data_IF_997150812819
#
_entry.id   IF_997150812819
#
_cell.length_a   1.000
_cell.length_b   1.000
_cell.length_c   1.000
_cell.angle_alpha   90.00
_cell.angle_beta   90.00
_cell.angle_gamma   90.00
#
_symmetry.space_group_name_H-M   'P 1'
#
loop_
_entity.id
_entity.type
_entity.pdbx_description
1 polymer ?
#
# COMPACT_ATOMS: atom_id res chain seq x y z
N UNK A 1 25.34 4.51 -42.21
CA UNK A 1 25.73 3.41 -41.48
C UNK A 1 24.49 3.12 -40.31
N UNK A 2 23.97 2.34 -40.47
CA UNK A 2 22.34 2.09 -39.78
C UNK A 2 22.32 1.23 -38.92
N UNK A 3 22.52 1.69 -37.86
CA UNK A 3 22.13 0.95 -36.42
C UNK A 3 21.00 0.19 -36.46
N UNK A 4 20.71 -1.03 -36.45
CA UNK A 4 19.86 -2.27 -35.95
C UNK A 4 20.09 -2.42 -34.71
N UNK A 5 19.23 -1.54 -34.05
CA UNK A 5 18.88 -2.15 -32.74
C UNK A 5 17.82 -3.14 -32.70
N UNK A 6 18.05 -4.45 -32.91
CA UNK A 6 17.10 -5.38 -32.75
C UNK A 6 17.15 -6.03 -31.04
N UNK A 7 16.05 -4.80 -30.05
CA UNK A 7 15.51 -5.65 -29.12
C UNK A 7 14.99 -7.22 -28.94
N UNK A 8 15.10 -7.48 -28.32
CA UNK A 8 14.43 -9.00 -27.99
C UNK A 8 13.08 -8.57 -27.25
N UNK A 9 12.31 -9.33 -27.22
CA UNK A 9 10.63 -9.08 -26.89
C UNK A 9 10.66 -8.96 -25.12
N UNK A 10 11.54 -9.54 -24.64
CA UNK A 10 11.82 -9.50 -23.58
C UNK A 10 12.64 -7.97 -23.21
N UNK A 11 13.56 -7.73 -23.78
CA UNK A 11 14.04 -6.28 -23.41
C UNK A 11 13.03 -5.24 -24.04
N UNK A 12 12.31 -5.18 -24.76
CA UNK A 12 11.09 -4.70 -24.94
C UNK A 12 10.41 -4.14 -23.92
N UNK A 13 9.33 -5.42 -23.39
CA UNK A 13 9.06 -5.74 -22.17
C UNK A 13 9.23 -4.89 -20.93
N UNK A 14 10.79 -4.94 -20.67
CA UNK A 14 11.49 -4.89 -19.81
C UNK A 14 11.85 -3.25 -19.93
N UNK A 15 12.09 -2.56 -20.76
CA UNK A 15 11.78 -1.02 -21.33
C UNK A 15 10.48 -0.29 -21.28
N UNK A 16 9.53 -0.43 -21.40
CA UNK A 16 8.76 -0.64 -21.07
C UNK A 16 7.76 -0.08 -19.67
N UNK A 17 8.55 -1.43 -18.72
CA UNK A 17 8.08 -1.64 -17.44
C UNK A 17 8.66 -0.54 -16.69
N UNK A 18 10.07 -0.43 -17.26
CA UNK A 18 11.05 0.53 -16.84
C UNK A 18 10.36 1.75 -16.60
N UNK A 19 9.90 2.08 -18.22
CA UNK A 19 8.64 3.81 -18.67
C UNK A 19 8.08 3.84 -17.92
N UNK A 20 7.69 3.21 -16.79
CA UNK A 20 6.04 3.46 -15.84
C UNK A 20 5.16 3.56 -17.22
N UNK A 21 5.23 2.70 -18.06
CA UNK A 21 4.48 2.52 -19.16
C UNK A 21 2.85 2.07 -18.81
N UNK A 22 1.57 2.79 -18.86
CA UNK A 22 0.40 2.21 -18.94
C UNK A 22 -0.16 1.70 -20.38
N UNK A 23 -1.22 0.50 -20.02
CA UNK A 23 -1.56 -0.33 -21.18
C UNK A 23 -3.33 -0.25 -20.68
N UNK A 24 -3.98 -0.78 -21.76
CA UNK A 24 -4.25 0.41 -23.02
C UNK A 24 -5.50 1.12 -22.73
N UNK A 25 -5.98 2.00 -23.78
CA UNK A 25 -7.30 2.78 -23.73
C UNK A 25 -7.97 3.36 -25.07
N UNK A 26 -9.06 2.96 -24.94
CA UNK A 26 -9.66 3.85 -26.46
C UNK A 26 -10.51 4.25 -25.99
N UNK A 27 -11.25 5.82 -26.85
CA UNK A 27 -11.95 6.52 -26.56
C UNK A 27 -12.34 8.01 -26.02
N UNK A 28 -12.01 8.78 -26.52
CA UNK A 28 -11.87 10.22 -26.25
C UNK A 28 -13.47 10.64 -26.11
N UNK A 29 -13.46 11.24 -25.12
CA UNK A 29 -14.64 12.42 -24.88
C UNK A 29 -14.14 13.49 -23.72
N UNK A 30 -14.38 14.75 -24.25
CA UNK A 30 -14.24 16.02 -23.34
C UNK A 30 -14.45 15.75 -22.06
N UNK A 31 -12.81 16.48 -21.26
CA UNK A 31 -13.23 17.16 -20.21
C UNK A 31 -13.34 18.35 -19.97
N UNK A 32 -14.15 18.99 -19.35
CA UNK A 32 -14.53 20.21 -19.36
C UNK A 32 -13.86 20.23 -17.55
N UNK A 33 -12.86 21.51 -17.81
CA UNK A 33 -12.20 21.43 -16.29
C UNK A 33 -13.43 23.08 -15.71
N UNK A 34 -13.64 22.55 -14.54
CA UNK A 34 -14.28 23.47 -13.57
C UNK A 34 -13.40 25.01 -13.01
N UNK A 35 -13.71 25.83 -13.04
CA UNK A 35 -13.23 27.35 -12.46
C UNK A 35 -13.33 26.82 -11.10
N UNK A 36 -12.00 27.77 -10.63
CA UNK A 36 -11.42 27.69 -9.38
C UNK A 36 -12.77 28.98 -8.69
N UNK A 37 -13.40 28.30 -7.50
CA UNK A 37 -13.73 29.07 -6.33
C UNK A 37 -13.03 29.06 -5.41
N UNK A 38 -12.94 30.34 -5.01
CA UNK A 38 -12.46 31.08 -3.40
C UNK A 38 -13.53 30.44 -2.29
N UNK A 39 -12.79 29.61 -1.52
CA UNK A 39 -13.64 29.05 -0.60
C UNK A 39 -13.45 30.23 0.93
N UNK A 40 -14.92 30.85 1.33
CA UNK A 40 -15.27 31.28 2.36
C UNK A 40 -14.92 30.49 3.83
N UNK A 41 -14.20 30.64 4.79
CA UNK A 41 -13.86 30.11 5.73
C UNK A 41 -15.27 30.12 6.98
N UNK A 42 -16.38 29.43 6.99
CA UNK A 42 -16.97 29.23 7.83
C UNK A 42 -17.82 27.45 8.23
N UNK A 43 -17.19 27.27 9.38
CA UNK A 43 -18.23 26.07 10.50
C UNK A 43 -17.47 25.20 9.66
N UNK A 44 -16.71 23.91 10.92
CA UNK A 44 -16.22 22.36 11.05
C UNK A 44 -18.06 21.95 10.92
N UNK A 45 -18.42 21.95 10.06
CA UNK A 45 -19.32 20.75 9.73
C UNK A 45 -19.12 19.32 9.60
N UNK A 46 -19.48 18.63 9.76
CA UNK A 46 -19.78 16.99 9.64
C UNK A 46 -19.09 16.91 7.89
N UNK A 47 -18.15 16.37 7.30
CA UNK A 47 -18.04 16.04 5.94
C UNK A 47 -19.04 15.54 5.65
N UNK A 48 -19.70 15.83 4.52
CA UNK A 48 -20.53 15.61 3.65
C UNK A 48 -19.78 13.61 3.38
N UNK A 49 -20.41 12.95 3.48
CA UNK A 49 -20.02 11.21 2.86
C UNK A 49 -19.88 11.55 1.30
N UNK A 50 -19.27 11.34 1.27
CA UNK A 50 -18.62 11.33 -0.35
C UNK A 50 -19.19 9.73 -1.19
N UNK A 51 -20.56 10.19 -1.96
CA UNK A 51 -20.55 9.22 -2.61
C UNK A 51 -19.57 8.01 -3.19
N UNK A 52 -18.00 8.33 -3.50
CA UNK A 52 -17.39 8.08 -4.58
C UNK A 52 -16.59 7.14 -3.43
N UNK A 53 -16.30 5.50 -3.51
CA UNK A 53 -15.86 3.95 -3.06
C UNK A 53 -14.71 5.30 -2.61
N UNK A 54 -13.88 4.66 -1.48
CA UNK A 54 -13.11 4.78 -0.43
C UNK A 54 -11.62 4.32 -1.57
N UNK A 55 -10.34 4.93 -1.41
CA UNK A 55 -9.09 4.26 -2.31
C UNK A 55 -8.89 3.75 -1.07
N UNK A 56 -8.00 2.66 -1.47
CA UNK A 56 -7.87 2.03 -0.69
C UNK A 56 -6.19 1.82 -1.18
N UNK A 57 -5.43 2.36 0.05
CA UNK A 57 -4.10 2.54 0.09
C UNK A 57 -3.37 1.31 0.58
N UNK A 58 -2.39 0.43 0.30
CA UNK A 58 -1.42 -0.69 1.18
C UNK A 58 -0.43 -0.15 1.11
N UNK A 59 0.33 0.18 2.59
CA UNK A 59 1.52 0.30 2.91
C UNK A 59 2.17 -0.88 3.66
N UNK A 60 3.29 -1.28 3.08
CA UNK A 60 3.92 -2.74 3.08
C UNK A 60 5.11 -2.20 3.98
N UNK A 61 5.01 -2.59 4.80
CA UNK A 61 6.02 -2.57 6.01
C UNK A 61 7.00 -3.80 5.66
N UNK A 62 8.10 -3.39 4.95
CA UNK A 62 8.84 -4.74 4.60
C UNK A 62 10.28 -5.13 5.57
N UNK A 63 10.32 -6.40 5.39
CA UNK A 63 11.17 -6.63 6.61
C UNK A 63 10.76 -7.28 7.90
N UNK A 64 9.56 -7.99 7.89
CA UNK A 64 8.85 -7.98 9.34
C UNK A 64 8.88 -7.31 10.26
N UNK A 65 8.17 -6.39 10.37
CA UNK A 65 8.07 -5.23 11.23
C UNK A 65 7.75 -5.77 12.94
N UNK A 66 8.48 -5.84 13.80
CA UNK A 66 8.50 -5.92 15.13
C UNK A 66 7.09 -5.40 15.64
N UNK A 67 6.34 -6.17 15.41
CA UNK A 67 4.45 -5.90 15.89
C UNK A 67 4.72 -5.71 17.43
N UNK A 68 5.47 -6.06 18.09
CA UNK A 68 5.35 -6.12 19.95
C UNK A 68 6.06 -5.06 20.26
N UNK A 69 6.63 -4.33 19.39
CA UNK A 69 7.29 -3.38 19.23
C UNK A 69 7.08 -2.29 19.11
N UNK A 70 5.72 -1.85 18.11
CA UNK A 70 4.95 -1.02 17.51
C UNK A 70 3.78 -1.00 18.31
N UNK A 71 3.51 -1.97 19.02
CA UNK A 71 2.42 -1.94 20.37
C UNK A 71 2.45 -3.05 20.93
N UNK A 72 2.93 -2.93 22.47
CA UNK A 72 3.29 -3.83 23.64
C UNK A 72 2.87 -3.88 23.95
N UNK A 73 2.23 -5.23 25.41
CA UNK A 73 2.13 -5.23 26.04
C UNK A 73 2.70 -4.94 27.47
N UNK A 74 2.32 -3.85 27.90
CA UNK A 74 3.34 -3.45 28.95
C UNK A 74 3.62 -3.84 29.98
N UNK A 75 2.60 -4.63 30.65
CA UNK A 75 2.17 -5.51 32.28
C UNK A 75 2.43 -6.64 32.09
N UNK A 76 2.68 -7.56 30.79
CA UNK A 76 2.77 -8.83 30.54
C UNK A 76 4.30 -9.17 30.91
N UNK A 77 4.05 -9.61 32.04
CA UNK A 77 5.44 -10.48 32.81
C UNK A 77 6.62 -11.53 31.83
N UNK A 78 5.70 -12.31 31.18
CA UNK A 78 6.92 -13.34 30.16
C UNK A 78 7.35 -12.13 29.13
N UNK A 79 6.30 -11.12 28.62
CA UNK A 79 7.43 -10.01 27.79
C UNK A 79 8.05 -9.53 27.99
N UNK A 80 8.19 -8.97 29.29
CA UNK A 80 9.00 -8.18 30.31
C UNK A 80 10.51 -8.62 30.38
N UNK A 81 10.45 -10.53 30.88
CA UNK A 81 11.59 -10.63 30.82
C UNK A 81 11.88 -11.23 29.82
N UNK A 82 11.51 -11.05 28.56
CA UNK A 82 11.89 -11.65 26.92
C UNK A 82 12.68 -10.57 26.10
N UNK A 83 12.68 -9.37 26.77
CA UNK A 83 13.02 -8.37 26.26
C UNK A 83 13.40 -7.05 26.70
N UNK A 84 15.13 -6.40 26.99
CA UNK A 84 15.02 -5.35 27.45
C UNK A 84 14.69 -4.02 27.13
N UNK A 85 14.39 -2.79 28.02
CA UNK A 85 13.50 -1.83 28.13
C UNK A 85 13.65 -0.81 26.70
N UNK A 86 14.85 -0.81 25.57
CA UNK A 86 14.98 -0.43 25.07
C UNK A 86 14.47 -1.45 23.51
N UNK A 87 13.89 -2.38 24.17
CA UNK A 87 12.80 -3.33 22.57
C UNK A 87 11.48 -3.62 22.89
N UNK A 88 11.39 -2.91 23.82
CA UNK A 88 10.03 -2.70 24.12
C UNK A 88 9.10 -1.26 24.57
N UNK A 89 8.29 -1.05 23.95
CA UNK A 89 7.03 0.26 24.99
C UNK A 89 7.43 0.52 26.38
N UNK A 90 7.50 1.17 27.00
CA UNK A 90 7.26 1.58 28.28
C UNK A 90 6.02 2.31 28.82
N UNK A 91 5.39 1.76 29.69
CA UNK A 91 4.14 2.16 30.02
C UNK A 91 4.27 3.98 31.02
N UNK A 92 5.47 4.18 31.21
CA UNK A 92 5.98 4.91 32.41
C UNK A 92 7.09 5.75 31.96
N UNK A 93 7.86 7.23 32.75
CA UNK A 93 8.75 7.82 32.27
C UNK A 93 8.64 8.42 31.33
N UNK A 94 10.17 9.32 30.72
CA UNK A 94 9.78 10.32 29.60
C UNK A 94 10.15 9.56 28.20
N UNK A 95 9.89 8.34 28.12
CA UNK A 95 9.92 7.35 27.05
C UNK A 95 8.99 6.74 27.14
N UNK A 96 7.53 7.08 27.92
CA UNK A 96 6.45 6.29 27.72
C UNK A 96 5.56 6.04 26.49
N UNK A 97 5.14 5.13 25.96
CA UNK A 97 4.61 5.05 25.14
C UNK A 97 3.19 5.79 25.48
N UNK A 98 2.06 5.28 24.35
CA UNK A 98 0.74 6.20 24.25
C UNK A 98 -0.54 4.78 24.66
N UNK A 99 -1.12 4.84 25.45
CA UNK A 99 -2.01 3.86 26.29
C UNK A 99 -2.55 3.73 25.18
N UNK A 100 -3.11 2.65 24.38
CA UNK A 100 -4.18 2.30 23.86
C UNK A 100 -5.55 1.74 24.43
N UNK A 101 -6.38 1.88 24.30
CA UNK A 101 -7.49 1.13 24.97
C UNK A 101 -7.46 -0.53 25.50
N UNK A 102 -8.08 -0.42 27.21
CA UNK A 102 -7.46 -1.47 27.70
C UNK A 102 -8.52 -2.79 26.80
N UNK A 103 -7.61 -4.16 26.00
CA UNK A 103 -8.24 -4.89 25.74
C UNK A 103 -9.17 -6.10 25.91
N UNK A 104 -10.12 -5.93 25.70
CA UNK A 104 -10.97 -7.29 26.00
C UNK A 104 -10.21 -8.72 26.78
N UNK A 105 -9.52 -8.35 26.81
CA UNK A 105 -8.01 -9.47 27.65
C UNK A 105 -7.89 -8.94 28.68
N UNK A 106 -8.74 -9.73 30.14
CA UNK A 106 -8.27 -9.08 31.36
C UNK A 106 -6.70 -8.82 31.81
N UNK A 107 -6.49 -7.48 32.34
CA UNK A 107 -5.91 -7.02 32.62
C UNK A 107 -3.99 -6.86 32.03
N UNK A 108 -4.40 -6.89 30.18
CA UNK A 108 -3.08 -6.60 29.42
C UNK A 108 -3.32 -4.96 28.74
N UNK A 109 -2.32 -4.29 29.34
CA UNK A 109 -2.56 -2.48 28.71
C UNK A 109 -1.57 -3.01 27.35
N UNK A 110 -2.20 -2.31 26.71
CA UNK A 110 -1.52 -2.42 25.36
C UNK A 110 -0.73 -0.53 25.06
N UNK A 111 0.13 -0.09 24.70
CA UNK A 111 1.21 1.21 24.85
C UNK A 111 1.70 1.13 22.71
N UNK A 112 1.19 1.94 22.44
CA UNK A 112 1.43 2.47 20.65
C UNK A 112 3.24 2.89 21.19
N UNK A 113 3.88 2.87 20.49
CA UNK A 113 5.49 3.13 20.27
C UNK A 113 5.42 4.83 20.23
N UNK A 114 5.89 5.48 21.39
CA UNK A 114 6.66 6.76 22.08
C UNK A 114 6.69 7.51 20.61
N UNK A 115 7.99 6.87 19.80
CA UNK A 115 7.76 8.08 17.83
C UNK A 115 6.98 7.96 17.63
N UNK A 116 5.38 7.83 17.63
CA UNK A 116 3.93 7.54 16.66
C UNK A 116 3.24 8.60 17.27
N UNK A 117 3.25 9.49 17.52
CA UNK A 117 2.66 10.53 18.36
C UNK A 117 1.02 10.89 17.43
N UNK A 118 1.57 10.74 16.13
CA UNK A 118 0.26 11.17 15.34
C UNK A 118 -0.54 10.02 14.99
N UNK A 119 0.09 8.88 15.41
CA UNK A 119 -0.58 7.65 15.15
C UNK A 119 -1.76 7.73 16.50
N UNK A 120 -0.94 7.36 17.25
CA UNK A 120 -2.18 7.94 18.92
C UNK A 120 -2.75 9.05 18.67
N UNK A 121 -2.80 10.54 18.31
CA UNK A 121 -4.27 11.25 18.06
C UNK A 121 -5.06 10.61 17.25
N UNK A 122 -4.70 9.91 16.18
CA UNK A 122 -5.44 9.20 14.89
C UNK A 122 -6.13 8.33 15.68
N UNK A 123 -5.73 7.53 16.28
CA UNK A 123 -6.27 6.44 17.21
C UNK A 123 -7.17 6.87 18.21
N UNK A 124 -7.02 8.27 19.06
CA UNK A 124 -8.07 8.82 19.75
C UNK A 124 -9.36 9.24 19.00
N UNK A 125 -8.93 9.91 18.34
CA UNK A 125 -10.33 10.28 16.66
C UNK A 125 -10.79 9.58 16.07
N UNK A 126 -10.48 8.23 16.75
CA UNK A 126 -11.60 6.90 16.11
C UNK A 126 -11.00 7.05 14.83
N UNK A 127 -9.59 7.21 14.60
CA UNK A 127 -9.92 6.97 12.86
C UNK A 127 -8.55 5.78 12.65
N UNK A 128 -8.32 5.17 13.43
CA UNK A 128 -7.19 4.21 13.68
C UNK A 128 -7.74 3.10 14.12
N UNK A 129 -7.53 1.88 13.88
CA UNK A 129 -7.73 0.35 14.56
C UNK A 129 -6.29 0.18 14.28
N UNK A 130 -6.30 -0.93 15.74
CA UNK A 130 -4.87 -1.85 15.39
C UNK A 130 -5.28 -3.24 15.31
N UNK A 131 -4.61 -3.91 14.24
CA UNK A 131 -5.25 -5.24 14.75
C UNK A 131 -3.84 -6.30 14.76
N UNK A 132 -4.05 -6.84 16.15
CA UNK A 132 -2.96 -8.27 17.24
C UNK A 132 -3.12 -9.37 15.95
N UNK A 133 -2.00 -10.09 15.97
CA UNK A 133 -1.57 -11.17 15.59
C UNK A 133 -1.86 -11.85 14.69
N UNK A 134 -2.38 -10.49 13.57
CA UNK A 134 -2.39 -10.86 11.92
C UNK A 134 -1.51 -11.87 11.64
N UNK A 135 -1.44 -12.70 10.61
CA UNK A 135 -0.45 -13.15 9.70
C UNK A 135 -0.64 -14.45 8.94
N UNK A 136 0.08 -14.87 8.32
CA UNK A 136 -0.38 -16.23 7.12
C UNK A 136 -0.40 -17.40 8.29
N UNK A 137 -1.32 -18.66 7.59
CA UNK A 137 -1.25 -19.86 8.59
C UNK A 137 -0.02 -20.96 8.15
N UNK A 138 0.71 -20.61 6.94
CA UNK A 138 1.91 -21.47 6.87
C UNK A 138 3.03 -20.56 7.56
N UNK A 139 3.70 -21.34 8.49
CA UNK A 139 4.73 -20.11 9.79
C UNK A 139 5.77 -20.10 8.77
N UNK A 140 6.00 -19.69 7.34
CA UNK A 140 6.92 -19.54 6.73
C UNK A 140 8.13 -17.95 7.48
N UNK A 141 9.14 -18.41 7.66
CA UNK A 141 10.28 -17.09 7.90
C UNK A 141 10.97 -16.72 6.64
N UNK A 142 10.62 -17.04 5.38
CA UNK A 142 11.32 -16.47 4.32
C UNK A 142 10.54 -15.03 4.07
N UNK A 143 10.97 -13.91 3.78
CA UNK A 143 10.54 -12.92 3.38
C UNK A 143 10.07 -12.91 2.27
N UNK A 144 10.30 -13.76 0.81
CA UNK A 144 10.35 -13.81 -0.30
C UNK A 144 8.73 -14.47 -0.23
N UNK A 145 8.64 -15.37 0.47
CA UNK A 145 7.54 -16.37 0.24
C UNK A 145 6.62 -15.88 1.10
N UNK A 146 6.90 -14.96 2.19
CA UNK A 146 5.44 -14.64 3.13
C UNK A 146 5.23 -13.17 2.26
N UNK A 147 5.47 -12.50 1.84
CA UNK A 147 5.27 -10.95 1.13
C UNK A 147 4.99 -11.52 -0.10
N UNK A 148 5.44 -12.94 -1.04
CA UNK A 148 4.34 -13.19 -1.99
C UNK A 148 3.13 -13.73 -1.65
N UNK A 149 2.86 -14.26 -0.73
CA UNK A 149 1.36 -15.25 -0.08
C UNK A 149 0.28 -14.22 -0.27
N UNK A 150 1.07 -13.14 0.89
CA UNK A 150 0.05 -11.85 0.90
C UNK A 150 -0.08 -11.48 0.21
N UNK A 151 1.00 -10.57 -1.09
CA UNK A 151 0.33 -10.08 -2.22
C UNK A 151 -0.06 -10.45 -3.03
N UNK A 152 -0.30 -12.49 -3.27
CA UNK A 152 -0.99 -13.01 -4.33
C UNK A 152 -2.42 -13.07 -3.28
N UNK A 153 -2.69 -13.00 -2.46
CA UNK A 153 -3.80 -13.08 -1.39
C UNK A 153 -4.49 -14.35 -1.22
N UNK A 154 -3.29 -15.39 -1.38
CA UNK A 154 -3.08 -16.77 -1.27
C UNK A 154 -3.00 -17.54 0.16
N UNK A 155 -3.07 -18.85 0.19
CA UNK A 155 -2.64 -19.54 1.66
C UNK A 155 -1.12 -19.86 1.76
N UNK A 156 -0.56 -20.00 0.41
CA UNK A 156 0.82 -20.47 -0.26
C UNK A 156 0.76 -20.24 -1.42
N UNK A 157 1.93 -19.93 -1.78
CA UNK A 157 2.63 -19.62 -2.93
C UNK A 157 3.16 -20.73 -3.87
N UNK A 158 3.39 -22.07 -2.90
CA UNK A 158 3.61 -23.70 -3.56
C UNK A 158 2.76 -24.12 -4.23
N UNK A 159 2.73 -24.62 -5.19
CA UNK A 159 1.57 -25.68 -6.04
C UNK A 159 2.44 -26.93 -6.44
N UNK A 160 2.32 -28.12 -6.64
CA UNK A 160 2.74 -29.31 -6.45
C UNK A 160 3.57 -29.38 -8.29
N UNK A 161 3.75 -28.43 -8.85
CA UNK A 161 4.48 -27.59 -9.82
C UNK A 161 4.90 -26.57 -9.80
N UNK A 162 5.69 -26.03 -8.86
CA UNK A 162 6.54 -24.95 -8.56
C UNK A 162 5.63 -23.56 -7.86
N UNK A 163 6.33 -22.12 -8.24
CA UNK A 163 5.17 -20.94 -7.67
C UNK A 163 4.16 -20.77 -8.63
N UNK A 164 3.56 -20.30 -7.73
CA UNK A 164 2.03 -19.99 -7.98
C UNK A 164 1.73 -18.76 -8.89
N UNK A 165 2.02 -19.03 -9.92
CA UNK A 165 1.25 -17.97 -11.06
C UNK A 165 0.20 -17.43 -11.14
N UNK A 166 -0.51 -16.56 -10.70
CA UNK A 166 -1.29 -15.76 -10.69
C UNK A 166 -1.63 -14.48 -10.17
N UNK A 167 -1.92 -13.49 -10.96
CA UNK A 167 -2.36 -11.89 -10.80
C UNK A 167 -2.36 -11.74 -9.12
N UNK A 168 -2.04 -10.38 -8.85
CA UNK A 168 -1.72 -9.73 -7.48
C UNK A 168 -3.18 -9.86 -7.09
N UNK A 169 -3.42 -9.83 -5.92
CA UNK A 169 -5.00 -9.51 -5.70
C UNK A 169 -5.36 -8.22 -5.45
N UNK A 170 -4.77 -7.15 -5.35
CA UNK A 170 -5.18 -6.05 -6.22
C UNK A 170 -5.99 -5.77 -7.53
N UNK A 171 -5.17 -6.49 -8.03
CA UNK A 171 -5.35 -6.63 -9.69
C UNK A 171 -6.67 -7.86 -9.99
N UNK A 172 -6.57 -8.32 -9.19
CA UNK A 172 -8.09 -9.22 -9.11
C UNK A 172 -8.98 -8.31 -8.74
N UNK A 173 -8.81 -7.59 -7.79
CA UNK A 173 -10.08 -6.85 -7.12
C UNK A 173 -10.60 -6.29 -7.97
N UNK A 174 -9.96 -5.05 -9.00
CA UNK A 174 -10.25 -4.60 -9.88
C UNK A 174 -10.63 -4.89 -10.91
N UNK A 175 -10.36 -6.28 -11.61
CA UNK A 175 -10.50 -6.72 -13.08
C UNK A 175 -11.85 -7.27 -12.84
N UNK A 176 -12.12 -7.79 -11.75
CA UNK A 176 -13.73 -8.65 -11.08
C UNK A 176 -14.58 -7.39 -10.54
N UNK A 177 -14.38 -6.24 -10.48
CA UNK A 177 -15.24 -5.54 -9.83
C UNK A 177 -16.53 -4.99 -10.90
N UNK A 178 -17.25 -4.87 -10.50
CA UNK A 178 -19.20 -4.08 -11.21
C UNK A 178 -18.38 -2.62 -12.23
N UNK A 179 -17.02 -2.18 -11.82
CA UNK A 179 -16.44 -0.79 -12.54
C UNK A 179 -15.69 -1.25 -13.44
N UNK A 180 -15.51 -2.90 -13.79
CA UNK A 180 -14.24 -2.87 -14.59
C UNK A 180 -14.54 -2.35 -16.36
N UNK A 181 -15.92 -2.13 -16.78
CA UNK A 181 -16.15 -1.83 -17.84
C UNK A 181 -15.92 -0.22 -17.88
N UNK A 182 -15.87 0.79 -16.89
CA UNK A 182 -15.27 1.68 -17.15
C UNK A 182 -13.76 2.28 -17.22
N UNK A 183 -12.96 1.12 -17.13
CA UNK A 183 -11.67 1.29 -16.85
C UNK A 183 -11.03 2.06 -18.16
N UNK A 184 -11.70 1.57 -18.92
CA UNK A 184 -11.35 3.14 -20.52
C UNK A 184 -11.04 4.31 -19.78
N UNK A 185 -9.79 4.63 -20.33
CA UNK A 185 -9.31 5.93 -19.68
C UNK A 185 -8.80 6.57 -18.15
N UNK A 186 -8.91 5.51 -17.31
CA UNK A 186 -8.57 5.39 -16.20
C UNK A 186 -6.96 4.99 -15.82
N UNK A 187 -6.62 5.31 -14.46
CA UNK A 187 -5.47 4.47 -13.73
C UNK A 187 -5.97 4.22 -12.74
N UNK A 188 -6.59 2.87 -12.57
CA UNK A 188 -7.03 2.49 -11.24
C UNK A 188 -6.00 1.77 -10.48
N UNK A 189 -4.97 1.86 -10.22
CA UNK A 189 -4.25 1.49 -9.85
C UNK A 189 -2.43 2.01 -9.54
N UNK A 190 -1.95 2.51 -8.36
CA UNK A 190 -0.63 3.00 -8.36
C UNK A 190 -0.09 2.16 -7.63
N UNK A 191 1.46 2.29 -7.64
CA UNK A 191 2.44 2.16 -6.90
C UNK A 191 3.82 3.05 -7.30
N UNK A 192 4.05 3.52 -5.34
CA UNK A 192 4.85 4.69 -5.39
C UNK A 192 6.12 3.28 -5.05
N UNK A 193 6.92 2.85 -6.65
CA UNK A 193 7.74 2.26 -6.62
C UNK A 193 8.61 2.32 -7.94
N UNK A 194 9.53 1.52 -7.93
CA UNK A 194 10.72 1.22 -9.24
C UNK A 194 10.05 0.07 -10.12
N UNK A 195 9.53 -0.83 -9.36
CA UNK A 195 8.90 -2.04 -10.01
C UNK A 195 7.44 -2.35 -9.30
N UNK A 196 6.60 -2.79 -10.27
CA UNK A 196 5.55 -3.02 -9.74
C UNK A 196 5.23 -4.14 -8.84
N UNK A 197 4.55 -4.36 -7.42
CA UNK A 197 4.16 -5.09 -6.77
C UNK A 197 3.90 -6.44 -7.18
N UNK A 198 4.10 -7.40 -6.77
CA UNK A 198 3.09 -8.65 -6.81
C UNK A 198 1.65 -8.48 -6.57
N UNK A 199 1.47 -8.05 -5.89
CA UNK A 199 0.06 -7.36 -5.85
C UNK A 199 -0.72 -6.16 -6.98
N UNK A 200 0.14 -5.91 -7.82
CA UNK A 200 -0.48 -5.55 -8.76
C UNK A 200 -0.11 -6.64 -10.01
N UNK A 201 0.67 -7.47 -10.05
CA UNK A 201 1.00 -8.08 -10.92
C UNK A 201 -0.21 -8.76 -11.80
N UNK A 202 -0.60 -8.43 -12.51
CA UNK A 202 -1.53 -8.97 -14.34
C UNK A 202 -2.60 -8.09 -14.34
N UNK A 203 -2.14 -6.76 -14.01
CA UNK A 203 -3.08 -5.67 -14.59
C UNK A 203 -2.38 -4.99 -15.23
N UNK A 204 -3.01 -3.99 -16.54
CA UNK A 204 -2.26 -3.28 -17.76
C UNK A 204 -2.23 -2.16 -17.48
N UNK A 205 -3.06 -1.34 -16.42
CA UNK A 205 -3.29 0.02 -16.72
C UNK A 205 -2.78 0.54 -15.05
N UNK A 206 -1.57 -0.10 -14.54
CA UNK A 206 -1.73 0.68 -13.22
C UNK A 206 -0.35 1.40 -14.06
N UNK A 207 -0.47 2.53 -12.76
CA UNK A 207 0.80 3.44 -12.82
C UNK A 207 2.13 3.13 -11.91
N UNK A 208 3.61 3.19 -12.21
CA UNK A 208 4.38 2.80 -11.39
C UNK A 208 5.62 3.74 -11.31
N UNK A 209 5.46 4.91 -10.78
CA UNK A 209 6.63 5.61 -10.52
C UNK A 209 6.98 5.87 -8.77
N UNK A 210 8.26 5.84 -8.62
CA UNK A 210 9.02 6.36 -7.43
C UNK A 210 8.49 7.42 -7.23
N UNK A 211 7.93 9.02 -7.72
CA UNK A 211 7.79 9.87 -7.31
C UNK A 211 6.89 10.55 -8.74
N UNK A 212 5.85 10.94 -8.49
CA UNK A 212 4.93 10.92 -9.46
C UNK A 212 5.35 12.90 -9.46
N UNK A 213 5.63 13.36 -8.51
CA UNK A 213 5.60 14.83 -8.21
C UNK A 213 7.36 15.27 -8.48
N UNK A 214 7.96 14.24 -9.57
CA UNK A 214 9.61 14.51 -10.26
C UNK A 214 8.58 15.15 -11.97
N UNK A 215 7.10 14.46 -12.31
CA UNK A 215 6.58 14.24 -13.43
C UNK A 215 7.12 12.70 -14.27
N UNK A 216 6.14 12.52 -14.90
CA UNK A 216 6.55 11.21 -15.81
C UNK A 216 7.53 11.58 -16.80
N UNK A 217 8.43 10.45 -17.10
CA UNK A 217 9.10 10.18 -18.46
C UNK A 217 9.71 9.05 -18.91
N UNK A 218 10.14 8.79 -19.88
CA UNK A 218 10.51 7.92 -20.41
C UNK A 218 12.01 7.59 -20.00
N UNK A 219 12.55 6.62 -20.28
CA UNK A 219 13.82 5.92 -19.81
C UNK A 219 14.63 6.84 -21.09
N UNK A 220 15.88 7.69 -21.02
CA UNK A 220 16.64 8.09 -21.77
C UNK A 220 16.00 9.32 -22.44
N UNK A 221 14.78 9.58 -21.94
CA UNK A 221 14.27 11.23 -22.01
C UNK A 221 13.74 11.19 -23.97
N UNK A 222 13.68 12.52 -24.30
CA UNK A 222 13.33 12.68 -25.26
C UNK A 222 12.81 11.89 -26.19
N UNK A 223 14.06 11.44 -27.10
CA UNK A 223 14.78 10.46 -28.07
C UNK A 223 13.83 8.83 -28.11
N UNK A 224 13.98 8.51 -27.03
CA UNK A 224 12.95 7.77 -26.31
C UNK A 224 11.51 7.69 -26.88
N UNK A 225 11.49 8.97 -26.21
CA UNK A 225 9.59 8.85 -26.44
C UNK A 225 9.39 9.64 -28.02
N UNK A 226 10.27 10.28 -28.84
CA UNK A 226 9.89 9.98 -30.09
C UNK A 226 9.93 8.81 -31.03
N UNK A 227 10.91 7.74 -30.31
CA UNK A 227 10.77 6.37 -30.98
C UNK A 227 9.49 5.95 -30.87
N UNK A 228 9.34 5.78 -29.75
CA UNK A 228 7.79 4.99 -29.10
C UNK A 228 6.69 5.69 -29.77
N UNK A 229 6.45 6.96 -30.10
CA UNK A 229 5.31 7.72 -30.48
C UNK A 229 5.92 7.30 -32.16
N UNK A 230 6.97 7.24 -32.85
CA UNK A 230 6.89 6.94 -34.57
C UNK A 230 6.64 5.40 -34.65
N UNK A 231 6.96 4.32 -33.78
CA UNK A 231 6.52 3.08 -33.64
C UNK A 231 5.13 3.00 -33.59
N UNK A 232 4.70 3.80 -32.43
CA UNK A 232 3.31 3.42 -32.27
C UNK A 232 1.78 4.50 -33.60
N UNK A 233 3.13 4.85 -34.18
CA UNK A 233 1.84 5.63 -35.65
C UNK A 233 2.24 4.28 -36.94
N UNK A 234 3.15 3.53 -36.29
CA UNK A 234 3.20 3.12 -38.03
C UNK A 234 2.37 1.45 -38.29
N UNK A 235 1.55 1.81 -39.42
CA UNK A 235 0.51 1.29 -39.68
C UNK A 235 1.53 0.14 -40.48
N UNK A 236 1.46 -0.85 -39.62
CA UNK A 236 1.94 -2.79 -40.46
C UNK A 236 1.68 -2.73 -41.44
N UNK A 237 2.25 -2.81 -42.38
CA UNK A 237 1.90 -3.37 -43.83
C UNK A 237 2.33 -4.94 -44.00
N UNK A 238 2.00 -5.58 -42.59
CA UNK A 238 1.42 -7.06 -42.40
C UNK A 238 0.10 -7.42 -43.10
N UNK A 239 0.36 -8.85 -43.87
CA UNK A 239 -1.16 -8.99 -44.33
C UNK A 239 -2.26 -9.30 -43.21
N UNK A 240 -3.26 -8.34 -43.85
CA UNK A 240 -4.63 -8.48 -43.05
C UNK A 240 -5.02 -10.40 -42.81
N UNK A 241 -4.43 -11.26 -41.98
CA UNK A 241 -4.99 -12.58 -41.64
C UNK A 241 -4.04 -13.08 -40.88
N UNK A 242 -2.98 -12.37 -40.49
CA UNK A 242 -2.54 -13.31 -39.18
C UNK A 242 -2.56 -12.68 -37.67
N UNK A 243 -2.58 -14.06 -36.98
CA UNK A 243 -2.93 -13.49 -35.41
C UNK A 243 -1.69 -12.59 -34.80
N UNK A 244 -0.59 -12.58 -35.68
CA UNK A 244 0.42 -11.95 -35.22
C UNK A 244 0.34 -10.51 -35.59
N UNK A 245 -0.61 -9.94 -36.67
CA UNK A 245 -0.42 -8.54 -37.07
C UNK A 245 -2.07 -7.96 -35.95
N UNK A 246 -3.31 -8.51 -35.16
CA UNK A 246 -3.76 -8.60 -34.64
C UNK A 246 -3.05 -7.66 -33.18
N UNK A 247 -1.99 -8.71 -32.65
CA UNK A 247 -1.25 -8.34 -31.48
C UNK A 247 -0.06 -7.72 -31.38
N UNK A 248 0.34 -7.31 -32.52
CA UNK A 248 0.86 -6.18 -33.62
C UNK A 248 0.31 -4.77 -33.10
N UNK A 249 -1.07 -4.78 -33.65
CA UNK A 249 -1.56 -3.44 -33.70
C UNK A 249 -2.54 -3.39 -32.16
N UNK A 250 -2.42 -4.42 -31.20
CA UNK A 250 -2.94 -3.94 -29.95
C UNK A 250 -1.81 -3.61 -29.10
N UNK A 251 -0.34 -4.16 -28.99
CA UNK A 251 1.13 -3.20 -28.71
C UNK A 251 1.15 -2.13 -29.07
N UNK A 252 0.85 -1.57 -30.47
CA UNK A 252 0.82 -0.40 -30.68
C UNK A 252 0.07 0.83 -30.71
N UNK A 253 -1.78 0.24 -30.28
CA UNK A 253 -2.50 1.27 -29.56
C UNK A 253 -2.47 1.25 -28.25
N UNK A 254 -1.86 0.07 -27.26
CA UNK A 254 -1.02 -0.18 -26.28
C UNK A 254 -0.19 1.39 -25.62
N UNK A 255 0.66 1.20 -26.71
CA UNK A 255 1.71 2.44 -26.66
C UNK A 255 1.03 3.72 -26.62
N UNK A 256 0.57 4.09 -27.76
CA UNK A 256 -0.21 5.38 -28.07
C UNK A 256 -0.87 5.91 -26.60
N UNK A 257 -1.81 5.00 -26.07
CA UNK A 257 -3.15 5.49 -25.00
C UNK A 257 -1.81 5.39 -23.54
N UNK A 258 -0.33 4.84 -23.59
CA UNK A 258 0.27 5.04 -22.39
C UNK A 258 0.98 6.15 -22.70
N UNK A 259 1.32 6.63 -23.96
CA UNK A 259 2.02 7.81 -24.27
C UNK A 259 1.12 9.22 -23.68
N UNK A 260 -0.05 8.70 -24.33
CA UNK A 260 -1.57 10.06 -24.45
C UNK A 260 -1.37 10.21 -22.71
N UNK A 261 -1.64 9.24 -21.43
CA UNK A 261 -1.88 8.89 -20.38
C UNK A 261 -0.80 9.69 -19.54
N UNK A 262 0.52 9.88 -20.17
CA UNK A 262 1.71 10.29 -19.70
C UNK A 262 1.94 11.39 -19.94
N UNK A 263 1.36 12.40 -21.31
CA UNK A 263 1.05 13.40 -21.36
C UNK A 263 0.18 14.00 -20.72
N UNK A 264 -1.35 13.51 -20.58
CA UNK A 264 -2.35 13.90 -19.94
C UNK A 264 -1.83 14.52 -18.33
N UNK A 265 -0.88 13.46 -17.51
CA UNK A 265 -0.24 13.64 -16.25
C UNK A 265 0.33 14.57 -16.16
N UNK A 266 1.35 14.45 -16.74
CA UNK A 266 2.49 15.71 -17.29
C UNK A 266 1.95 17.06 -17.31
N UNK A 267 0.86 16.98 -18.29
CA UNK A 267 0.37 18.56 -18.45
C UNK A 267 -0.53 18.86 -16.78
N UNK A 268 -1.24 17.73 -16.19
CA UNK A 268 -1.78 18.04 -15.03
C UNK A 268 -1.11 18.62 -13.78
N UNK A 269 0.41 19.04 -13.68
CA UNK A 269 1.17 18.75 -12.84
C UNK A 269 1.80 20.17 -12.85
N UNK A 270 1.47 21.07 -11.95
CA UNK A 270 1.67 22.34 -12.17
C UNK A 270 3.03 22.78 -12.61
N UNK A 271 3.38 23.59 -13.32
CA UNK A 271 5.00 24.15 -13.57
C UNK A 271 5.18 25.34 -13.51
N UNK A 272 6.26 26.12 -12.94
CA UNK A 272 6.78 27.01 -13.24
C UNK A 272 6.97 27.34 -14.70
N UNK A 273 7.07 29.31 -14.83
CA UNK A 273 7.60 29.75 -15.87
C UNK A 273 8.86 28.80 -17.07
N UNK A 274 9.67 28.72 -16.25
CA UNK A 274 10.69 27.84 -16.61
C UNK A 274 10.23 26.37 -17.21
N UNK A 275 9.48 25.72 -16.90
CA UNK A 275 8.84 24.29 -17.15
C UNK A 275 9.22 23.73 -16.31
N UNK A 276 9.51 24.03 -15.24
CA UNK A 276 10.11 23.24 -13.67
C UNK A 276 8.61 22.69 -12.94
N UNK A 277 8.53 21.23 -11.95
CA UNK A 277 7.68 20.95 -12.07
C UNK A 277 7.61 21.98 -10.29
N UNK A 278 6.89 21.95 -10.22
CA UNK A 278 6.19 22.85 -8.45
C UNK A 278 5.72 22.43 -7.49
N UNK A 279 6.63 21.92 -6.24
CA UNK A 279 6.53 21.03 -5.43
C UNK A 279 4.63 21.08 -5.14
N UNK A 280 4.16 19.69 -4.93
CA UNK A 280 3.35 18.99 -4.21
C UNK A 280 2.80 20.21 -3.12
N UNK A 281 1.56 20.77 -3.01
CA UNK A 281 1.16 21.06 -2.42
C UNK A 281 0.05 20.83 -1.39
N UNK A 282 -0.08 20.00 -0.29
CA UNK A 282 -0.89 19.25 0.51
C UNK A 282 -2.50 20.32 0.92
N UNK A 283 -3.22 19.77 1.41
CA UNK A 283 -4.53 20.40 1.64
C UNK A 283 -4.58 20.57 2.59
N UNK A 284 -5.27 21.86 3.30
CA UNK A 284 -5.33 22.09 4.62
C UNK A 284 -4.20 22.06 5.77
N UNK A 285 -4.45 21.49 6.62
CA UNK A 285 -3.01 21.81 7.78
C UNK A 285 -2.20 20.46 7.39
N UNK A 286 -2.23 19.76 6.14
CA UNK A 286 -1.57 18.34 6.04
C UNK A 286 0.04 19.14 5.69
N UNK A 287 1.49 17.96 6.66
CA UNK A 287 2.31 18.81 6.52
C UNK A 287 3.43 16.73 6.48
N UNK A 288 3.85 16.69 4.82
CA UNK A 288 4.60 15.52 5.05
C UNK A 288 6.29 15.93 4.99
N UNK A 289 6.34 17.16 5.86
CA UNK A 289 7.83 17.18 6.58
C UNK A 289 8.19 16.39 7.60
N UNK A 290 9.32 15.15 7.21
CA UNK A 290 10.33 14.29 8.92
C UNK A 290 9.28 12.99 8.16
N UNK A 291 8.19 12.69 7.34
CA UNK A 291 7.80 11.94 6.63
C UNK A 291 8.63 10.92 6.02
N UNK A 292 10.20 11.53 6.07
CA UNK A 292 11.32 11.03 5.19
C UNK A 292 10.84 10.24 3.58
N UNK A 293 11.54 9.17 2.98
CA UNK A 293 10.64 8.56 2.02
C UNK A 293 9.37 8.59 1.58
N UNK A 294 7.86 8.12 2.97
CA UNK A 294 7.24 8.21 2.48
C UNK A 294 6.09 9.37 2.47
N UNK A 295 7.03 10.64 2.57
CA UNK A 295 6.40 11.96 2.00
C UNK A 295 6.27 11.93 0.55
N UNK A 296 7.32 11.42 -0.18
CA UNK A 296 7.16 11.24 -1.84
C UNK A 296 6.07 10.29 -2.24
N UNK A 297 6.14 9.72 -1.71
CA UNK A 297 5.11 8.18 -1.77
C UNK A 297 3.58 8.73 -1.19
N UNK A 298 3.04 8.93 -0.76
CA UNK A 298 2.40 9.96 -0.02
C UNK A 298 1.68 10.72 -0.98
N UNK A 299 2.79 11.72 -0.40
CA UNK A 299 2.23 13.06 -1.40
C UNK A 299 1.51 13.09 -3.21
N UNK A 300 2.30 11.66 -3.87
CA UNK A 300 2.41 11.12 -5.00
C UNK A 300 0.79 10.42 -5.08
N UNK A 301 0.76 10.14 -4.34
CA UNK A 301 -0.69 9.25 -4.47
C UNK A 301 -1.99 10.27 -4.29
N UNK A 302 -1.94 11.26 -2.83
CA UNK A 302 -2.48 12.47 -2.70
C UNK A 302 -3.30 13.12 -4.16
N UNK A 303 -1.97 13.84 -4.31
CA UNK A 303 -1.65 14.20 -6.37
C UNK A 303 -2.60 13.23 -6.72
N UNK A 304 -2.90 12.12 -7.76
CA UNK A 304 -3.12 11.31 -8.31
C UNK A 304 -4.70 11.45 -7.82
N UNK A 305 -4.91 11.21 -6.72
CA UNK A 305 -6.09 11.06 -6.15
C UNK A 305 -6.94 12.44 -6.40
N UNK A 306 -6.40 13.36 -6.55
CA UNK A 306 -6.91 14.58 -6.26
C UNK A 306 -7.34 15.03 -7.97
N UNK A 307 -6.50 14.42 -8.51
CA UNK A 307 -6.73 14.53 -10.63
C UNK A 307 -7.90 13.66 -10.81
N UNK A 308 -8.30 12.85 -9.86
CA UNK A 308 -9.76 12.14 -10.15
C UNK A 308 -9.36 11.51 -11.48
N UNK A 309 -8.42 10.48 -11.64
CA UNK A 309 -8.28 9.07 -12.89
C UNK A 309 -8.85 7.88 -12.57
N UNK A 310 -9.57 7.55 -11.66
CA UNK A 310 -9.86 6.95 -11.49
C UNK A 310 -9.51 5.96 -10.66
N UNK A 311 -8.38 6.48 -9.62
CA UNK A 311 -7.62 5.43 -8.97
C UNK A 311 -8.35 4.75 -7.81
N UNK A 312 -8.19 3.79 -7.94
CA UNK A 312 -9.57 2.74 -6.88
C UNK A 312 -7.99 2.17 -5.97
N UNK A 313 -7.16 1.60 -6.33
CA UNK A 313 -6.00 1.18 -5.02
C UNK A 313 -4.66 1.87 -5.09
N UNK A 314 -4.22 1.77 -4.05
CA UNK A 314 -2.08 2.35 -4.15
C UNK A 314 -1.45 1.69 -3.43
N UNK A 315 -0.60 0.90 -3.96
CA UNK A 315 0.76 0.58 -2.95
C UNK A 315 1.93 1.53 -2.58
N UNK A 316 2.13 0.94 -1.22
CA UNK A 316 3.63 1.94 -0.95
C UNK A 316 4.32 0.57 -0.27
N UNK A 317 5.96 0.74 -0.76
CA UNK A 317 6.66 -0.60 0.19
C UNK A 317 7.92 -0.06 0.83
N UNK A 318 7.91 0.33 2.25
CA UNK A 318 8.40 1.04 3.30
C UNK A 318 9.25 0.05 3.49
N UNK A 319 10.92 -0.04 3.04
CA UNK A 319 11.88 -0.98 3.90
C UNK A 319 12.44 -0.79 5.01
N UNK A 320 13.01 -1.02 5.57
CA UNK A 320 14.03 -1.24 6.34
C UNK A 320 14.02 -2.08 7.76
N UNK A 321 12.65 -2.89 8.00
CA UNK A 321 11.69 -3.14 8.86
C UNK A 321 12.87 -4.64 9.58
N UNK A 322 13.79 -4.76 8.53
CA UNK A 322 14.38 -6.18 8.97
C UNK A 322 15.65 -6.06 10.19
N UNK A 323 15.15 -6.09 11.51
CA UNK A 323 16.06 -5.46 12.01
C UNK A 323 16.40 -6.24 13.61
N UNK A 324 17.27 -6.88 12.94
CA UNK A 324 18.12 -8.07 13.58
C UNK A 324 19.32 -7.73 14.29
N UNK A 325 19.31 -6.60 14.33
CA UNK A 325 21.12 -6.01 15.22
C UNK A 325 20.56 -4.31 15.02
N UNK A 326 21.02 -4.10 16.53
CA UNK A 326 20.23 -2.30 17.05
C UNK A 326 19.08 -2.01 16.47
N UNK A 327 18.31 -2.73 16.86
CA UNK A 327 17.00 -2.16 16.83
C UNK A 327 16.30 -1.10 17.10
N UNK A 328 16.44 -1.16 18.06
CA UNK A 328 15.85 0.42 19.24
C UNK A 328 16.04 1.71 17.99
N UNK A 329 17.18 2.24 17.97
CA UNK A 329 17.25 3.44 17.29
C UNK A 329 16.49 3.36 15.85
N UNK A 330 17.04 2.34 15.11
CA UNK A 330 16.64 2.17 14.06
C UNK A 330 14.94 2.75 14.08
N UNK A 331 14.83 1.46 14.84
CA UNK A 331 12.49 1.54 14.16
C UNK A 331 12.21 2.33 14.85
N UNK A 332 12.90 3.55 16.13
CA UNK A 332 12.26 4.48 16.52
C UNK A 332 12.13 6.09 15.35
N UNK A 333 13.02 5.65 14.38
CA UNK A 333 13.09 6.76 13.37
C UNK A 333 12.17 6.13 12.45
N UNK A 334 11.87 5.11 12.06
CA UNK A 334 10.75 4.51 11.32
C UNK A 334 9.74 4.53 11.84
N UNK A 335 9.78 4.47 12.93
CA UNK A 335 7.85 5.11 13.25
C UNK A 335 7.41 6.27 13.19
N UNK A 336 8.83 7.07 13.30
CA UNK A 336 8.45 8.79 13.24
C UNK A 336 7.85 9.11 11.99
N UNK A 337 8.63 8.30 10.97
CA UNK A 337 8.88 8.44 9.58
C UNK A 337 7.05 7.97 9.03
N UNK A 338 6.86 7.01 9.42
CA UNK A 338 5.37 6.26 9.75
C UNK A 338 4.35 7.13 10.04
N UNK A 339 4.50 7.59 11.17
CA UNK A 339 3.23 8.24 11.88
C UNK A 339 3.25 9.84 11.46
N UNK A 340 4.28 10.18 10.98
CA UNK A 340 4.23 11.50 10.12
C UNK A 340 3.64 11.53 8.87
N UNK A 341 3.96 10.23 8.01
CA UNK A 341 3.60 10.02 6.62
C UNK A 341 2.09 10.17 6.55
N UNK A 342 1.30 8.82 7.45
CA UNK A 342 -0.27 8.41 7.81
C UNK A 342 -0.79 9.99 8.19
N UNK A 343 -0.38 10.44 9.26
CA UNK A 343 -1.01 11.02 9.45
C UNK A 343 -1.16 12.44 8.60
N UNK A 344 -0.25 12.85 7.61
CA UNK A 344 -0.15 14.11 6.92
C UNK A 344 -0.82 13.55 5.85
N UNK A 345 -1.04 12.14 5.43
CA UNK A 345 -1.89 12.11 4.29
C UNK A 345 -2.98 11.57 4.53
N UNK A 346 -3.94 11.11 6.01
CA UNK A 346 -5.05 11.18 6.08
C UNK A 346 -5.38 13.11 6.23
N UNK A 347 -4.84 13.68 6.82
CA UNK A 347 -4.79 15.07 6.71
C UNK A 347 -5.88 15.93 5.91
N UNK A 348 -4.30 15.78 4.65
CA UNK A 348 -4.87 15.87 3.04
C UNK A 348 -5.78 15.11 2.36
N UNK A 349 -6.03 13.98 2.66
CA UNK A 349 -7.31 13.67 1.83
C UNK A 349 -8.56 14.10 2.45
N UNK A 350 -8.77 13.74 4.00
CA UNK A 350 -10.10 14.74 4.36
C UNK A 350 -10.24 15.84 3.87
N UNK A 351 -9.33 16.81 4.15
CA UNK A 351 -9.31 18.47 3.52
C UNK A 351 -9.46 18.71 2.00
N UNK A 352 -9.42 17.37 1.26
CA UNK A 352 -9.60 17.15 -0.08
C UNK A 352 -10.84 16.68 -0.63
N UNK A 353 -12.06 16.21 0.81
CA UNK A 353 -12.83 15.39 0.71
C UNK A 353 -12.66 13.87 -0.41
N UNK A 354 -11.48 13.34 -0.26
CA UNK A 354 -11.25 12.07 -0.73
C UNK A 354 -11.13 11.31 0.62
N UNK A 355 -12.47 10.51 0.19
CA UNK A 355 -12.04 8.90 1.09
C UNK A 355 -11.10 8.31 1.15
N UNK A 356 -10.63 7.93 2.41
CA UNK A 356 -9.71 6.45 2.43
C UNK A 356 -9.71 5.78 3.15
N UNK A 357 -9.22 4.20 2.70
CA UNK A 357 -9.41 3.45 3.76
C UNK A 357 -7.41 3.03 3.03
N UNK A 358 -6.38 2.94 4.73
CA UNK A 358 -5.52 2.31 4.23
C UNK A 358 -5.03 1.46 5.41
N UNK A 359 -4.34 0.47 4.55
CA UNK A 359 -3.97 -0.90 5.50
C UNK A 359 -2.54 -1.20 5.66
N UNK A 360 -2.08 -0.98 6.96
CA UNK A 360 -0.33 -0.96 7.14
C UNK A 360 -0.23 -2.51 7.67
N UNK A 361 0.81 -3.13 6.66
CA UNK A 361 0.77 -4.31 6.78
C UNK A 361 2.06 -5.08 6.65
N UNK A 362 2.14 -5.86 7.22
CA UNK A 362 3.85 -6.52 7.26
C UNK A 362 3.93 -8.20 7.12
N UNK A 363 4.85 -8.64 6.54
CA UNK A 363 4.79 -10.33 5.93
C UNK A 363 4.57 -11.18 6.99
N UNK A 364 5.57 -10.92 8.18
CA UNK A 364 5.11 -11.50 9.89
C UNK A 364 5.95 -10.75 11.05
N UNK A 365 5.68 -11.15 12.40
CA UNK A 365 6.29 -10.22 13.24
C UNK A 365 7.35 -11.27 13.68
N UNK A 366 8.39 -10.89 14.69
CA UNK A 366 9.18 -10.62 15.36
C UNK A 366 9.12 -12.37 16.47
N UNK A 367 10.43 -12.57 17.00
CA UNK A 367 10.55 -13.27 18.16
C UNK A 367 9.51 -12.53 18.98
N UNK A 368 9.62 -13.46 20.21
CA UNK A 368 8.86 -12.58 21.51
C UNK A 368 9.90 -12.60 22.33
N UNK A 369 11.50 -12.85 22.44
CA UNK A 369 12.46 -13.01 22.66
C UNK A 369 13.47 -12.27 22.05
N UNK A 370 14.51 -11.05 22.53
CA UNK A 370 15.47 -10.17 21.90
C UNK A 370 16.41 -11.32 21.76
N UNK A 371 17.07 -10.96 20.29
CA UNK A 371 18.61 -11.70 20.11
C UNK A 371 19.57 -10.90 21.10
N UNK A 372 20.97 -11.80 20.60
CA UNK A 372 22.25 -11.13 21.56
C UNK A 372 22.48 -9.74 20.54
N UNK A 373 22.41 -9.71 19.77
CA UNK A 373 22.89 -8.37 18.74
C UNK A 373 21.83 -6.97 18.84
N UNK A 374 21.09 -6.96 20.20
CA UNK A 374 19.51 -5.91 20.03
C UNK A 374 18.75 -5.83 19.82
N UNK A 375 18.19 -7.00 18.72
CA UNK A 375 17.27 -6.97 17.63
C UNK A 375 16.35 -7.92 17.95
N UNK A 376 15.86 -8.64 17.14
CA UNK A 376 14.86 -9.97 17.10
C UNK A 376 15.14 -10.19 15.54
N UNK A 377 14.68 -11.77 15.92
CA UNK A 377 14.59 -12.52 14.57
C UNK A 377 13.48 -12.73 14.25
N UNK A 378 13.05 -13.17 13.05
CA UNK A 378 11.83 -13.23 12.27
C UNK A 378 11.24 -14.05 13.14
N UNK A 379 9.83 -13.52 13.11
CA UNK A 379 8.31 -14.91 14.13
C UNK A 379 7.27 -14.88 13.33
N UNK A 380 5.81 -14.84 13.95
CA UNK A 380 5.26 -15.19 12.80
C UNK A 380 3.81 -14.16 13.32
N UNK A 381 2.75 -14.34 14.28
CA UNK A 381 1.86 -12.96 14.05
C UNK A 381 2.52 -11.52 14.39
N UNK A 382 1.62 -10.92 13.52
CA UNK A 382 2.42 -9.15 13.29
C UNK A 382 1.28 -8.37 14.20
N UNK A 383 0.89 -7.30 13.97
CA UNK A 383 0.85 -6.10 14.23
C UNK A 383 0.15 -5.24 13.35
N UNK A 384 -1.21 -4.99 12.62
CA UNK A 384 -1.17 -4.13 11.35
C UNK A 384 -2.19 -3.17 11.82
N UNK A 385 -2.36 -1.81 11.07
CA UNK A 385 -3.15 -0.81 11.23
C UNK A 385 -3.87 -1.05 10.16
N UNK A 386 -5.42 -0.30 10.28
CA UNK A 386 -6.26 0.12 9.40
C UNK A 386 -6.42 1.53 9.61
N UNK A 387 -6.31 2.62 8.80
CA UNK A 387 -7.02 3.83 8.83
C UNK A 387 -7.64 4.63 7.99
N UNK A 388 -8.73 5.37 8.31
CA UNK A 388 -9.94 5.54 7.49
C UNK A 388 -11.06 6.36 8.35
N UNK A 389 -11.63 7.18 6.85
CA UNK A 389 -12.72 7.63 7.47
C UNK A 389 -13.83 6.73 7.91
N UNK A 390 -13.96 5.34 7.29
CA UNK A 390 -15.12 4.23 7.60
C UNK A 390 -14.19 3.32 8.79
N UNK A 391 -13.58 3.33 9.14
CA UNK A 391 -12.54 2.73 10.25
C UNK A 391 -13.10 2.70 11.09
N UNK A 392 -13.68 1.70 12.31
CA UNK A 392 -14.04 1.88 13.12
C UNK A 392 -12.99 1.63 14.62
N UNK A 393 -12.10 2.72 14.52
CA UNK A 393 -11.18 2.98 14.89
C UNK A 393 -10.82 3.38 16.51
N UNK A 394 -9.84 3.57 17.31
CA UNK A 394 -10.24 3.73 18.92
C UNK A 394 -9.99 2.10 19.03
N UNK A 395 -9.93 1.53 18.91
CA UNK A 395 -10.03 0.20 18.91
C UNK A 395 -9.02 -1.40 18.90
N UNK A 396 -9.23 -2.16 19.64
CA UNK A 396 -7.91 -2.88 19.11
C UNK A 396 -8.77 -4.37 18.90
N UNK A 397 -8.01 -4.92 17.84
CA UNK A 397 -8.86 -6.38 16.96
C UNK A 397 -8.10 -7.31 17.22
N UNK A 398 -8.78 -8.55 16.67
CA UNK A 398 -7.81 -9.71 16.89
C UNK A 398 -8.06 -10.30 17.89
N UNK A 399 -7.37 -11.42 18.01
CA UNK A 399 -7.74 -12.50 19.55
C UNK A 399 -6.65 -12.70 19.85
N UNK A 400 -6.07 -11.41 21.34
CA UNK A 400 -4.72 -11.85 22.01
C UNK A 400 -4.51 -12.68 22.27
N UNK A 401 -3.26 -13.76 21.92
CA UNK A 401 -3.49 -15.23 22.42
C UNK A 401 -2.04 -15.69 23.43
N UNK A 402 -1.91 -14.01 24.51
CA UNK A 402 -1.02 -14.40 25.05
C UNK A 402 0.41 -14.17 24.76
N UNK A 403 1.46 -14.53 26.10
CA UNK A 403 2.93 -14.49 25.54
C UNK A 403 3.23 -15.83 26.85
N UNK A 404 2.73 -16.51 27.30
CA UNK A 404 3.49 -17.50 27.93
C UNK A 404 3.69 -18.65 26.66
N UNK A 405 4.56 -19.40 27.11
CA UNK A 405 5.34 -20.70 26.22
C UNK A 405 4.37 -21.37 25.81
N UNK A 406 2.90 -22.13 26.71
CA UNK A 406 1.99 -22.50 26.08
C UNK A 406 1.42 -21.82 24.69
N UNK A 407 1.38 -20.41 25.15
CA UNK A 407 0.54 -19.35 24.46
C UNK A 407 1.06 -19.14 23.15
N UNK A 408 2.58 -19.07 22.81
CA UNK A 408 3.05 -18.56 21.80
C UNK A 408 3.11 -19.72 20.88
N UNK A 409 2.97 -19.34 19.39
CA UNK A 409 4.07 -20.61 18.36
C UNK A 409 5.41 -20.86 18.30
N UNK A 410 5.36 -22.67 18.75
CA UNK A 410 6.59 -23.32 18.79
C UNK A 410 6.84 -22.90 20.10
N UNK A 411 6.44 -22.23 21.04
CA UNK A 411 7.08 -21.27 22.67
C UNK A 411 8.10 -20.15 22.07
N UNK A 412 7.93 -19.58 21.04
CA UNK A 412 8.83 -18.66 20.57
C UNK A 412 8.77 -17.41 20.67
N UNK A 413 6.59 -17.47 19.70
CA UNK A 413 6.45 -16.48 18.31
C UNK A 413 5.50 -15.88 18.89
N UNK A 414 5.14 -14.75 18.59
CA UNK A 414 3.66 -14.71 18.46
C UNK A 414 2.69 -15.16 17.90
N UNK A 415 1.45 -16.55 18.45
CA UNK A 415 0.59 -17.52 17.71
C UNK A 415 0.25 -15.86 16.48
N UNK A 416 -0.54 -16.77 15.46
CA UNK A 416 -1.20 -16.08 14.40
C UNK A 416 -3.05 -16.34 15.06
N UNK A 417 -3.80 -15.77 15.38
CA UNK A 417 -5.20 -15.60 15.28
C UNK A 417 -5.76 -14.86 14.42
N UNK A 418 -5.39 -14.51 13.75
CA UNK A 418 -6.04 -13.61 12.46
C UNK A 418 -5.69 -13.60 11.52
N UNK A 419 -6.50 -14.41 10.50
CA UNK A 419 -6.02 -14.46 8.92
C UNK A 419 -5.61 -13.47 8.07
N UNK A 420 -4.59 -12.95 7.85
CA UNK A 420 -4.68 -11.71 7.29
C UNK A 420 -5.22 -11.04 6.30
N UNK A 421 -6.07 -12.45 5.72
CA UNK A 421 -7.30 -12.33 4.35
C UNK A 421 -8.59 -11.81 5.06
N UNK A 422 -8.42 -11.49 6.80
CA UNK A 422 -9.64 -11.26 7.23
C UNK A 422 -9.70 -9.72 6.78
N UNK A 423 -8.46 -9.65 7.16
CA UNK A 423 -8.42 -7.91 7.62
C UNK A 423 -8.21 -7.30 5.99
N UNK A 424 -7.81 -7.75 5.02
CA UNK A 424 -7.98 -7.45 3.15
C UNK A 424 -8.88 -7.40 3.13
N UNK A 425 -10.38 -8.35 3.56
CA UNK A 425 -11.36 -8.86 2.83
C UNK A 425 -12.14 -7.43 3.06
N UNK A 426 -12.12 -7.01 4.18
CA UNK A 426 -12.76 -6.59 5.05
C UNK A 426 -12.86 -4.94 4.27
N UNK A 427 -11.13 -4.70 4.15
CA UNK A 427 -10.20 -3.26 3.73
C UNK A 427 -11.25 -3.36 2.08
N UNK A 428 -11.32 -4.65 1.15
CA UNK A 428 -11.56 -4.25 -0.02
C UNK A 428 -12.94 -4.07 -0.10
N UNK A 429 -13.68 -4.57 0.62
CA UNK A 429 -15.43 -4.77 1.01
C UNK A 429 -15.34 -2.82 1.66
N UNK A 430 -15.28 -2.32 2.02
CA UNK A 430 -15.13 -1.02 2.76
C UNK A 430 -14.89 0.17 1.32
N UNK A 431 -13.99 0.38 0.52
CA UNK A 431 -13.62 0.42 -1.04
C UNK A 431 -14.28 -0.48 -2.16
N UNK A 432 -15.59 -0.97 -1.39
CA UNK A 432 -16.51 -1.35 -2.87
C UNK A 432 -15.91 -2.09 -3.75
N UNK A 433 -14.79 -2.93 -4.00
CA UNK A 433 -13.98 -3.59 -4.43
C UNK A 433 -14.17 -5.66 -3.75
N UNK A 434 -13.84 -6.25 -5.19
CA UNK A 434 -14.53 -7.39 -5.05
C UNK A 434 -13.87 -8.65 -4.07
N UNK A 435 -13.76 -8.64 -3.23
CA UNK A 435 -13.40 -9.68 -2.62
C UNK A 435 -12.72 -11.41 -3.08
N UNK A 436 -14.19 -11.59 -3.26
CA UNK A 436 -14.34 -13.46 -4.04
C UNK A 436 -13.22 -13.84 -4.45
N UNK A 437 -13.08 -13.33 -5.52
CA UNK A 437 -11.67 -13.49 -6.54
C UNK A 437 -10.51 -13.06 -6.03
N UNK A 438 -10.21 -11.91 -5.34
CA UNK A 438 -9.18 -11.44 -5.02
C UNK A 438 -8.48 -12.19 -3.93
N UNK A 439 -8.84 -13.11 -3.33
CA UNK A 439 -8.36 -14.17 -1.90
C UNK A 439 -8.69 -15.24 -2.29
N UNK A 440 -7.58 -15.59 -2.63
CA UNK A 440 -7.41 -16.94 -3.00
C UNK A 440 -7.78 -18.33 -1.62
N UNK A 441 -8.23 -18.92 -2.37
CA UNK A 441 -8.66 -20.29 -1.18
C UNK A 441 -9.11 -19.88 0.06
N UNK A 442 -9.69 -18.87 0.22
CA UNK A 442 -10.07 -17.95 1.40
C UNK A 442 -11.36 -18.39 2.20
N UNK A 443 -11.51 -19.16 3.09
CA UNK A 443 -12.36 -20.27 3.45
C UNK A 443 -13.53 -19.28 3.79
N UNK A 444 -14.47 -19.97 3.87
CA UNK A 444 -16.19 -19.34 4.45
C UNK A 444 -16.74 -19.43 5.35
N UNK A 445 -15.81 -20.28 6.08
CA UNK A 445 -16.06 -20.26 8.04
C UNK A 445 -15.14 -19.33 8.48
N UNK A 446 -14.19 -18.68 7.63
CA UNK A 446 -13.43 -17.33 8.55
C UNK A 446 -14.48 -15.97 7.74
N UNK A 447 -14.64 -15.84 6.39
CA UNK A 447 -15.50 -15.00 6.01
C UNK A 447 -16.59 -14.72 6.63
N UNK A 448 -17.11 -15.60 6.91
CA UNK A 448 -18.44 -15.65 7.82
C UNK A 448 -18.25 -14.78 9.43
N UNK A 449 -17.38 -14.50 10.10
CA UNK A 449 -16.58 -13.71 11.06
C UNK A 449 -15.63 -12.73 11.03
N UNK A 450 -16.32 -12.05 10.35
CA UNK A 450 -15.66 -10.20 10.30
C UNK A 450 -15.33 -10.17 11.33
N UNK A 451 -14.22 -9.37 11.55
CA UNK A 451 -13.68 -8.49 12.59
C UNK A 451 -14.55 -7.23 12.79
N UNK A 452 -14.94 -7.01 12.01
CA UNK A 452 -15.80 -5.98 12.35
C UNK A 452 -15.46 -4.24 12.24
N UNK A 453 -14.49 -4.32 11.67
CA UNK A 453 -12.98 -3.36 11.65
C UNK A 453 -13.88 -1.89 10.76
N UNK A 454 -14.75 -1.92 10.06
CA UNK A 454 -15.40 -0.94 9.43
C UNK A 454 -16.70 -0.65 9.34
N UNK A 455 -17.17 0.28 9.07
CA UNK A 455 -19.00 0.79 9.51
C UNK A 455 -19.47 1.92 8.49
#
# INVERSE_FOLDING_TARGET
>A
MTLKLILSRREFIKAASAAGCLLPMSGVSNLVWGQSIAANPTAIGSPAVSDKPPLLVSVFLRGGADGLLLVSPTNDLDFIDARPSDLRVLDSGSRAGFLLAQSNTPNTSFYLHPDAPGLAELYQAKHLAVIHAVGITDATRSHEEAQAIIERGALSVKHDRGMLKVPGWMSRSIMTSSAAGHLHNSIPAYSASTIAPLSLEGINNALVTPDLNAGLGVPWGKPTAEFLAAMSTQQTGLDQGSSSSANAQSVHSAMRDALQMQDNINLAIARDATGKVLPYLPSGTANYDGAGELARSFSSIARLAKMQVGLQVANINFGGWDTHEGQSGHFANMMRQLSKGLTAFYEDMAASNQSVTVIVMTEFGRRVRSNKSNGTDHGHGACWFALGDHVKGGNLYGQWPGLSSLQMDQGLDLAVTTDYRQVLSEAMQASHLNVTQALLNYPSSVASKPLGLFG
#
